data_IF_000693213707
#
_entry.id   IF_000693213707
#
_cell.length_a   1.000
_cell.length_b   1.000
_cell.length_c   1.000
_cell.angle_alpha   90.00
_cell.angle_beta   90.00
_cell.angle_gamma   90.00
#
_symmetry.space_group_name_H-M   'P 1'
#
loop_
_entity.id
_entity.type
_entity.pdbx_description
1 polymer ?
#
# COMPACT_ATOMS: atom_id res chain seq x y z
N UNK A 1 7.51 -12.57 -5.59
CA UNK A 1 6.21 -11.23 -5.49
C UNK A 1 5.37 -11.85 -5.99
N UNK A 2 4.22 -11.79 -5.12
CA UNK A 2 3.09 -12.48 -5.08
C UNK A 2 2.01 -12.22 -6.36
N UNK A 3 0.75 -12.85 -6.81
CA UNK A 3 -0.25 -12.41 -8.07
C UNK A 3 -0.55 -11.33 -7.51
N UNK A 4 -1.19 -11.42 -6.05
CA UNK A 4 -2.19 -10.57 -5.82
C UNK A 4 -0.72 -9.02 -5.72
N UNK A 5 -0.13 -8.96 -5.08
CA UNK A 5 0.94 -7.87 -4.79
C UNK A 5 1.49 -6.90 -6.69
N UNK A 6 1.46 -8.26 -7.41
CA UNK A 6 1.84 -7.67 -8.68
C UNK A 6 0.57 -6.77 -9.50
N UNK A 7 -0.63 -7.20 -9.16
CA UNK A 7 -1.80 -6.66 -9.53
C UNK A 7 -2.09 -4.90 -8.66
N UNK A 8 -1.95 -4.99 -7.61
CA UNK A 8 -1.85 -3.70 -6.98
C UNK A 8 -0.97 -2.65 -7.78
N UNK A 9 0.40 -3.25 -8.27
CA UNK A 9 1.34 -2.26 -8.94
C UNK A 9 1.56 -1.89 -10.33
N UNK A 10 0.44 -3.01 -11.01
CA UNK A 10 -0.13 -2.93 -11.75
C UNK A 10 -0.79 -1.92 -11.67
N UNK A 11 -2.03 -1.77 -11.31
CA UNK A 11 -3.07 -0.84 -10.94
C UNK A 11 -2.38 0.83 -10.79
N UNK A 12 -1.10 0.86 -9.85
CA UNK A 12 -0.83 2.02 -9.77
C UNK A 12 0.20 2.04 -11.21
N UNK A 13 0.35 1.98 -11.51
CA UNK A 13 1.35 1.50 -13.56
C UNK A 13 -0.01 2.08 -14.18
N UNK A 14 -0.90 1.60 -13.93
CA UNK A 14 -2.39 2.01 -15.03
C UNK A 14 -2.60 3.49 -14.73
N UNK A 15 -2.83 3.78 -12.99
CA UNK A 15 -3.26 5.15 -13.23
C UNK A 15 -2.35 6.01 -13.27
N UNK A 16 -0.88 5.68 -13.34
CA UNK A 16 0.06 6.96 -13.38
C UNK A 16 -0.22 7.02 -14.70
N UNK A 17 -0.23 5.63 -15.92
CA UNK A 17 -0.18 6.30 -17.27
C UNK A 17 -1.41 6.92 -17.74
N UNK A 18 -2.88 6.87 -16.97
CA UNK A 18 -4.08 7.66 -17.68
C UNK A 18 -3.63 8.95 -17.06
N UNK A 19 -3.01 9.26 -15.58
CA UNK A 19 -2.90 10.59 -15.62
C UNK A 19 -1.85 11.20 -16.65
N UNK A 20 -0.95 10.37 -16.78
CA UNK A 20 0.23 11.55 -17.69
C UNK A 20 0.12 11.56 -19.27
N UNK A 21 -0.64 10.48 -19.94
CA UNK A 21 -0.51 10.28 -21.49
C UNK A 21 -2.06 10.42 -21.25
N UNK A 22 -3.26 9.74 -20.90
CA UNK A 22 -3.95 10.38 -21.50
C UNK A 22 -4.65 11.78 -21.69
N UNK A 23 -5.75 11.80 -22.24
CA UNK A 23 -6.82 12.71 -22.65
C UNK A 23 -7.92 12.56 -21.68
N UNK A 24 -9.01 13.67 -21.76
CA UNK A 24 -10.17 13.48 -20.94
C UNK A 24 -11.41 12.28 -21.58
N UNK A 25 -11.62 12.06 -20.69
CA UNK A 25 -11.96 12.11 -19.24
C UNK A 25 -11.02 11.18 -18.40
N UNK A 26 -10.22 10.27 -19.28
CA UNK A 26 -9.30 9.07 -18.58
C UNK A 26 -8.54 9.52 -17.51
N UNK A 27 -7.81 11.22 -18.07
CA UNK A 27 -6.92 12.07 -17.24
C UNK A 27 -7.19 12.16 -15.54
N UNK A 28 -9.09 12.06 -15.59
CA UNK A 28 -9.40 12.79 -14.49
C UNK A 28 -9.11 11.05 -13.26
N UNK A 29 -9.87 9.85 -14.15
CA UNK A 29 -10.11 8.68 -13.80
C UNK A 29 -8.39 8.39 -12.91
N UNK A 30 -7.25 8.73 -13.51
CA UNK A 30 -5.74 8.27 -13.44
C UNK A 30 -5.52 9.19 -12.31
N UNK A 31 -6.11 10.68 -12.14
CA UNK A 31 -5.49 11.55 -11.04
C UNK A 31 -6.46 11.46 -9.37
N UNK A 32 -7.75 11.09 -9.93
CA UNK A 32 -8.46 10.36 -9.00
C UNK A 32 -8.23 9.37 -8.30
N UNK A 33 -7.63 8.11 -9.63
CA UNK A 33 -7.37 6.39 -8.91
C UNK A 33 -5.92 6.82 -8.51
N UNK A 34 -4.85 7.54 -8.56
CA UNK A 34 -3.64 8.42 -7.69
C UNK A 34 -4.22 8.47 -6.59
N UNK A 35 -4.51 9.82 -6.11
CA UNK A 35 -5.22 10.32 -5.10
C UNK A 35 -5.76 9.33 -3.95
N UNK A 36 -6.66 8.79 -4.55
CA UNK A 36 -7.47 7.55 -3.61
C UNK A 36 -6.32 6.54 -3.04
N UNK A 37 -5.86 5.82 -4.08
CA UNK A 37 -4.39 5.00 -3.69
C UNK A 37 -3.56 5.29 -2.66
N UNK A 38 -3.28 6.58 -2.64
CA UNK A 38 -2.45 7.61 -2.13
C UNK A 38 -2.54 7.34 -0.46
N UNK A 39 -4.40 8.30 -0.09
CA UNK A 39 -5.11 8.30 0.86
C UNK A 39 -5.42 6.80 1.32
N UNK A 40 -5.73 5.44 0.77
CA UNK A 40 -6.01 4.21 1.28
C UNK A 40 -4.65 4.03 1.98
N UNK A 41 -3.62 3.85 1.10
CA UNK A 41 -2.48 3.12 1.55
C UNK A 41 -1.51 3.79 2.21
N UNK A 42 -2.33 5.24 2.84
CA UNK A 42 -0.96 5.96 3.49
C UNK A 42 -1.53 6.27 5.28
N UNK A 43 -3.52 5.59 4.78
CA UNK A 43 -4.34 5.20 5.90
C UNK A 43 -4.11 4.08 6.36
N UNK A 44 -3.66 3.04 5.62
CA UNK A 44 -3.16 1.30 6.08
C UNK A 44 -1.96 1.61 6.77
N UNK A 45 -0.62 2.48 6.11
CA UNK A 45 0.45 2.77 6.96
C UNK A 45 0.26 2.71 8.57
N UNK A 46 -0.44 3.86 8.63
CA UNK A 46 -0.84 4.28 10.07
C UNK A 46 -1.87 3.22 10.69
N UNK A 47 -2.78 2.51 10.23
CA UNK A 47 -3.21 1.58 10.63
C UNK A 47 -2.76 0.39 11.19
N UNK A 48 -1.39 -0.19 10.21
CA UNK A 48 -0.52 -1.23 10.43
C UNK A 48 0.93 -1.20 11.13
N UNK A 49 0.88 0.43 11.30
CA UNK A 49 1.89 0.97 11.82
C UNK A 49 2.49 -0.10 13.07
N UNK A 50 1.78 -0.43 14.19
CA UNK A 50 1.83 -0.91 15.51
C UNK A 50 2.58 -2.21 15.07
N UNK A 51 2.05 -3.08 13.92
CA UNK A 51 2.42 -4.36 13.24
C UNK A 51 3.88 -4.13 12.34
N UNK A 52 3.98 -2.92 11.68
CA UNK A 52 5.41 -2.92 11.04
C UNK A 52 6.70 -2.74 12.61
N UNK A 53 6.37 -2.22 13.20
CA UNK A 53 7.18 -1.81 14.62
C UNK A 53 7.63 -2.78 15.12
N UNK A 54 6.23 -3.95 15.20
CA UNK A 54 7.09 -5.48 16.17
C UNK A 54 7.05 -6.10 15.31
N UNK A 55 7.42 -5.95 13.66
CA UNK A 55 7.59 -7.05 12.72
C UNK A 55 9.39 -7.54 12.95
N UNK A 56 9.73 -6.73 13.58
CA UNK A 56 11.13 -6.34 13.52
C UNK A 56 12.28 -5.87 12.38
N UNK A 57 13.41 -5.92 12.07
CA UNK A 57 13.58 -5.57 10.78
C UNK A 57 13.91 -4.00 10.59
N UNK A 58 13.86 -3.50 9.56
CA UNK A 58 13.92 -1.77 8.87
C UNK A 58 12.09 -1.23 9.14
N UNK A 59 11.53 -1.15 10.18
CA UNK A 59 10.54 -0.07 10.26
C UNK A 59 10.13 0.55 8.84
N UNK A 60 11.19 1.70 8.31
CA UNK A 60 10.70 2.45 6.89
C UNK A 60 10.51 1.63 5.71
N UNK A 61 11.09 0.50 5.93
CA UNK A 61 10.83 -0.10 4.79
C UNK A 61 9.41 -1.16 4.75
N UNK A 62 8.88 -1.72 5.84
CA UNK A 62 8.11 -2.39 6.14
C UNK A 62 6.75 -1.27 5.82
N UNK A 63 6.53 -0.14 6.11
CA UNK A 63 6.25 1.06 6.19
C UNK A 63 5.82 1.39 4.73
N UNK A 64 7.23 1.13 3.80
CA UNK A 64 7.25 1.68 2.54
C UNK A 64 6.54 0.32 1.76
N UNK A 65 6.42 -0.37 1.84
CA UNK A 65 6.10 -1.81 1.40
C UNK A 65 4.38 -2.05 1.59
N UNK A 66 3.70 -1.25 3.23
CA UNK A 66 2.09 -1.28 3.28
C UNK A 66 1.92 -0.08 2.28
N UNK A 67 2.84 0.93 1.89
CA UNK A 67 2.21 2.49 0.74
C UNK A 67 2.40 1.86 -0.53
N UNK A 68 2.67 0.52 -0.81
CA UNK A 68 3.03 0.13 -2.12
C UNK A 68 1.93 -1.17 -2.44
N UNK A 69 1.78 -1.78 -1.48
CA UNK A 69 1.03 -3.40 -1.59
C UNK A 69 -0.31 -3.16 -0.31
N UNK A 70 0.05 -1.92 0.43
CA UNK A 70 -1.43 -2.37 1.19
C UNK A 70 -1.64 -3.09 2.80
N UNK A 71 -2.31 -3.50 2.74
CA UNK A 71 -3.02 -5.01 3.44
C UNK A 71 -2.32 -6.15 2.98
N UNK A 72 -1.84 -6.24 2.22
CA UNK A 72 -1.52 -7.79 1.27
C UNK A 72 0.27 -7.32 1.88
N UNK A 73 0.97 -6.20 2.46
CA UNK A 73 2.18 -6.77 2.62
C UNK A 73 1.81 -6.32 4.67
N UNK A 74 0.81 -5.77 5.23
CA UNK A 74 0.73 -6.10 6.48
C UNK A 74 0.23 -7.74 6.58
N UNK A 75 -0.30 -8.35 6.21
CA UNK A 75 -0.98 -9.57 6.19
C UNK A 75 0.57 -10.62 6.05
N UNK A 76 1.70 -10.37 5.18
CA UNK A 76 2.57 -11.10 5.58
C UNK A 76 3.72 -11.08 6.96
N UNK A 77 3.22 -9.69 7.25
CA UNK A 77 4.18 -9.39 9.10
C UNK A 77 3.48 -10.64 9.98
N UNK A 78 4.66 -10.94 10.23
CA UNK A 78 4.27 -11.77 11.48
C UNK A 78 2.87 -11.56 12.37
N UNK A 79 1.92 -11.99 12.59
CA UNK A 79 0.73 -12.16 13.45
C UNK A 79 1.53 -11.92 14.65
N UNK A 80 1.54 -11.11 16.05
CA UNK A 80 2.09 -10.67 17.51
C UNK A 80 0.58 -11.63 18.46
N UNK A 81 0.79 -12.68 18.79
CA UNK A 81 0.22 -13.32 19.67
C UNK A 81 -0.89 -12.48 20.60
N UNK A 82 -2.08 -12.43 20.89
CA UNK A 82 -2.72 -11.19 21.66
C UNK A 82 -1.99 -11.85 23.40
N UNK A 83 -1.23 -11.24 23.73
CA UNK A 83 -0.99 -10.85 25.06
C UNK A 83 0.36 -10.57 25.22
N UNK A 84 1.25 -9.97 24.74
CA UNK A 84 2.47 -9.44 24.61
C UNK A 84 2.73 -8.06 25.17
N UNK A 85 1.38 -7.53 25.24
CA UNK A 85 1.08 -6.28 26.28
C UNK A 85 1.16 -5.87 27.67
N UNK A 86 2.57 -6.47 28.23
CA UNK A 86 3.34 -6.48 29.43
C UNK A 86 3.25 -5.24 29.57
#
# INVERSE_FOLDING_TARGET
>A
MSFQKLSVLALWLVFLVLFLVAGDPWREVGKWGLVLSVLAHGLEMFLFFGRCKRAGGSLPWHLFQVFLFGILHARELPEVPAGEDA
#
